data_IF_323912416920
#
_entry.id   IF_323912416920
#
_cell.length_a   1.000
_cell.length_b   1.000
_cell.length_c   1.000
_cell.angle_alpha   90.00
_cell.angle_beta   90.00
_cell.angle_gamma   90.00
#
_symmetry.space_group_name_H-M   'P 1'
#
loop_
_entity.id
_entity.type
_entity.pdbx_description
1 polymer ?
#
# COMPACT_ATOMS: atom_id res chain seq x y z
N UNK A 1 10.84 -24.83 13.82
CA UNK A 1 9.68 -24.24 12.66
C UNK A 1 10.27 -23.10 11.85
N UNK A 2 10.01 -23.33 10.53
CA UNK A 2 10.18 -22.26 9.90
C UNK A 2 8.78 -21.47 9.52
N UNK A 3 9.03 -20.09 9.71
CA UNK A 3 7.68 -19.72 9.33
C UNK A 3 7.55 -19.46 7.94
N UNK A 4 6.67 -19.61 7.06
CA UNK A 4 6.50 -19.21 5.51
C UNK A 4 5.21 -18.22 5.30
N UNK A 5 4.74 -17.58 6.10
CA UNK A 5 3.92 -16.69 5.65
C UNK A 5 4.00 -15.41 6.83
N UNK A 6 4.83 -14.57 6.11
CA UNK A 6 5.48 -13.52 6.83
C UNK A 6 5.77 -12.73 5.66
N UNK A 7 5.50 -11.28 5.61
CA UNK A 7 6.81 -10.93 4.73
C UNK A 7 7.15 -9.38 5.70
N UNK A 8 8.14 -9.19 5.12
CA UNK A 8 9.26 -8.22 5.82
C UNK A 8 9.11 -7.16 4.98
N UNK A 9 8.57 -5.86 5.72
CA UNK A 9 7.95 -4.78 5.62
C UNK A 9 9.67 -3.70 5.99
N UNK A 10 10.29 -2.43 5.38
CA UNK A 10 11.34 -1.63 6.29
C UNK A 10 10.51 -0.46 5.70
N UNK A 11 10.18 0.50 7.13
CA UNK A 11 9.42 1.53 6.48
C UNK A 11 10.51 2.70 7.21
N UNK A 12 11.65 3.66 6.48
CA UNK A 12 11.91 4.85 7.15
C UNK A 12 10.90 5.66 7.41
N UNK A 13 11.52 6.61 8.07
CA UNK A 13 10.73 8.05 8.51
C UNK A 13 11.20 9.03 7.47
N UNK A 14 9.90 9.62 6.90
CA UNK A 14 9.90 10.83 5.68
C UNK A 14 11.50 10.83 4.85
N UNK A 15 11.18 9.38 4.13
CA UNK A 15 12.18 9.16 3.12
C UNK A 15 12.55 9.88 2.38
N UNK A 16 11.96 11.22 1.80
CA UNK A 16 12.36 12.08 0.23
C UNK A 16 13.11 13.03 1.62
N UNK A 17 13.46 13.48 2.68
CA UNK A 17 13.85 14.30 3.65
C UNK A 17 15.50 14.05 3.70
N UNK A 18 16.03 12.56 3.45
CA UNK A 18 17.31 12.03 3.25
C UNK A 18 17.19 10.39 2.63
N UNK A 19 16.64 10.70 1.87
CA UNK A 19 17.03 9.56 0.68
C UNK A 19 17.93 8.30 0.89
N UNK A 20 19.46 9.34 1.56
CA UNK A 20 20.78 8.45 1.28
C UNK A 20 20.60 7.79 2.45
N UNK A 21 20.37 8.22 3.58
CA UNK A 21 20.41 7.50 4.52
C UNK A 21 19.15 6.29 4.77
N UNK A 22 18.09 6.26 4.17
CA UNK A 22 16.76 5.37 4.31
C UNK A 22 17.09 4.62 3.21
N UNK A 23 17.38 4.97 1.92
CA UNK A 23 17.48 3.76 1.27
C UNK A 23 18.84 3.31 0.63
N UNK A 24 19.85 3.89 0.98
CA UNK A 24 21.76 3.26 0.92
C UNK A 24 21.94 2.90 2.33
N UNK A 25 21.87 3.98 3.19
CA UNK A 25 22.81 3.39 4.64
C UNK A 25 22.10 2.49 4.89
N UNK A 26 20.81 2.66 5.83
CA UNK A 26 20.26 2.31 6.59
C UNK A 26 19.11 0.68 5.93
N UNK A 27 19.18 1.30 4.89
CA UNK A 27 18.72 -0.12 4.09
C UNK A 27 18.93 -1.91 4.30
N UNK A 28 18.40 -2.77 4.83
CA UNK A 28 18.74 -3.99 5.19
C UNK A 28 19.12 -4.89 4.30
N UNK A 29 18.83 -4.34 2.51
CA UNK A 29 19.42 -4.83 1.27
C UNK A 29 17.98 -5.53 1.03
N UNK A 30 18.08 -5.84 -0.43
CA UNK A 30 16.84 -6.37 -1.51
C UNK A 30 16.52 -8.18 -1.00
N UNK A 31 17.82 -8.83 -0.06
CA UNK A 31 17.40 -10.24 0.45
C UNK A 31 16.81 -10.57 1.39
N UNK A 32 16.35 -9.75 2.21
CA UNK A 32 15.33 -9.74 3.13
C UNK A 32 14.16 -8.89 3.07
N UNK A 33 14.38 -7.46 2.99
CA UNK A 33 12.86 -6.61 2.44
C UNK A 33 11.71 -7.18 1.41
N UNK A 34 10.83 -7.66 1.72
CA UNK A 34 9.80 -7.80 0.88
C UNK A 34 9.03 -6.51 0.45
N UNK A 35 8.66 -5.58 0.72
CA UNK A 35 7.66 -4.53 0.82
C UNK A 35 8.97 -3.26 1.82
N UNK A 36 8.86 -2.21 1.10
CA UNK A 36 9.58 -0.55 1.06
C UNK A 36 8.53 0.25 1.29
N UNK A 37 8.27 0.40 2.67
CA UNK A 37 7.41 1.47 3.06
C UNK A 37 7.80 2.97 3.36
N UNK A 38 6.78 3.72 3.75
CA UNK A 38 7.40 5.28 4.67
C UNK A 38 6.57 5.62 5.48
N UNK A 39 7.20 6.27 6.17
CA UNK A 39 6.27 7.25 7.49
C UNK A 39 6.13 8.72 7.25
N UNK A 40 5.11 8.97 6.98
CA UNK A 40 5.26 10.92 7.06
C UNK A 40 4.05 11.35 7.87
N UNK A 41 4.54 12.20 9.24
CA UNK A 41 3.53 12.91 9.45
C UNK A 41 4.33 13.90 9.83
N UNK A 42 3.65 14.94 9.42
CA UNK A 42 3.46 16.45 9.99
C UNK A 42 2.81 17.67 10.80
N UNK A 43 2.68 18.21 11.57
CA UNK A 43 2.18 19.06 12.27
C UNK A 43 1.94 19.85 11.08
N UNK A 44 2.06 20.59 10.13
CA UNK A 44 2.12 21.36 9.13
C UNK A 44 1.12 20.74 7.93
N UNK A 45 -0.21 20.75 7.97
CA UNK A 45 -1.69 19.86 7.01
C UNK A 45 -0.91 20.49 5.05
N UNK A 46 -0.69 21.55 5.77
CA UNK A 46 -0.48 22.55 3.87
C UNK A 46 0.98 21.58 2.79
N UNK A 47 1.84 21.47 3.95
CA UNK A 47 2.88 20.74 3.43
C UNK A 47 2.70 19.22 3.42
N UNK A 48 2.12 18.59 3.84
CA UNK A 48 2.06 16.93 3.99
C UNK A 48 1.45 16.74 2.30
N UNK A 49 0.62 17.39 1.70
CA UNK A 49 0.30 16.82 0.14
C UNK A 49 1.68 16.68 -0.58
N UNK A 50 2.62 17.87 -0.41
CA UNK A 50 3.71 17.95 -1.11
C UNK A 50 4.20 16.83 -0.94
N UNK A 51 4.89 16.36 0.42
CA UNK A 51 5.94 15.74 0.96
C UNK A 51 5.27 14.27 0.79
N UNK A 52 4.19 14.19 0.72
CA UNK A 52 3.81 12.74 0.24
C UNK A 52 3.92 12.32 -1.05
N UNK A 53 3.86 13.26 -2.03
CA UNK A 53 4.04 13.05 -3.28
C UNK A 53 5.80 13.04 -3.43
N UNK A 54 6.21 13.94 -3.01
CA UNK A 54 8.11 13.23 -2.74
C UNK A 54 8.48 11.81 -2.20
N UNK A 55 7.58 11.59 -1.40
CA UNK A 55 8.14 10.10 -0.47
C UNK A 55 7.36 9.08 -1.88
N UNK A 56 6.42 9.24 -2.60
CA UNK A 56 5.84 8.57 -3.12
C UNK A 56 6.79 8.46 -4.70
N UNK A 57 6.99 9.36 -4.82
CA UNK A 57 8.16 9.57 -5.96
C UNK A 57 9.05 8.56 -5.99
N UNK A 58 9.73 8.78 -4.61
CA UNK A 58 11.12 8.00 -4.18
C UNK A 58 11.10 6.64 -4.17
N UNK A 59 9.80 6.00 -3.49
CA UNK A 59 9.80 4.77 -3.18
C UNK A 59 9.12 4.20 -4.52
N UNK A 60 8.23 4.75 -5.18
CA UNK A 60 8.15 4.34 -6.47
C UNK A 60 9.14 4.30 -7.50
N UNK A 61 10.16 5.19 -7.27
CA UNK A 61 11.17 4.65 -8.12
C UNK A 61 11.88 3.73 -7.63
N UNK A 62 12.28 3.59 -6.28
CA UNK A 62 12.83 2.23 -5.76
C UNK A 62 12.29 1.28 -5.55
N UNK A 63 11.02 0.96 -5.64
CA UNK A 63 10.15 -0.17 -6.02
C UNK A 63 10.20 -0.81 -7.40
N UNK A 64 10.19 0.23 -8.52
CA UNK A 64 10.50 -0.47 -10.12
C UNK A 64 11.50 -0.28 -10.57
N UNK A 65 13.05 -0.12 -9.29
CA UNK A 65 14.26 0.19 -9.44
C UNK A 65 14.62 -1.62 -8.91
N UNK A 66 14.35 -1.96 -7.91
CA UNK A 66 14.82 -3.21 -6.98
C UNK A 66 13.93 -4.49 -6.89
N UNK A 67 12.49 -4.47 -7.78
CA UNK A 67 11.23 -5.18 -7.92
C UNK A 67 10.83 -5.25 -6.62
N UNK A 68 10.75 -4.14 -5.58
CA UNK A 68 9.60 -4.25 -4.20
C UNK A 68 8.62 -3.46 -4.70
N UNK A 69 7.43 -4.41 -3.18
CA UNK A 69 6.12 -3.74 -3.06
C UNK A 69 6.27 -2.87 -2.58
N UNK A 70 5.62 -1.38 -2.46
CA UNK A 70 5.73 -0.36 -1.75
C UNK A 70 4.42 0.36 -1.24
N UNK A 71 4.57 1.09 -0.51
CA UNK A 71 3.50 1.79 0.37
C UNK A 71 3.81 2.60 1.55
N UNK A 72 2.99 3.05 2.28
CA UNK A 72 2.86 4.05 2.99
C UNK A 72 2.44 3.35 4.47
N UNK A 73 3.25 2.75 5.23
CA UNK A 73 2.75 2.25 6.71
C UNK A 73 2.20 3.17 7.73
N UNK A 74 2.66 4.18 8.12
CA UNK A 74 1.79 5.00 8.61
C UNK A 74 2.13 6.94 7.59
N UNK A 75 1.06 7.58 8.13
CA UNK A 75 0.95 8.24 7.06
C UNK A 75 -0.77 9.19 8.31
N UNK A 76 -0.47 10.58 8.48
CA UNK A 76 -0.89 11.76 8.91
C UNK A 76 -0.49 13.04 9.31
N UNK A 77 -1.44 13.46 10.30
CA UNK A 77 -1.13 14.56 10.81
C UNK A 77 -0.61 14.40 12.35
N UNK A 78 0.77 14.87 12.75
CA UNK A 78 1.20 14.56 13.89
C UNK A 78 0.26 14.96 14.85
N UNK A 79 -0.28 13.82 16.01
CA UNK A 79 -1.17 14.41 17.16
C UNK A 79 -2.28 14.01 16.61
N UNK A 80 -2.80 13.96 15.33
CA UNK A 80 -4.20 13.21 15.09
C UNK A 80 -5.09 14.49 14.37
N UNK A 81 -6.16 14.55 13.46
CA UNK A 81 -7.00 15.09 12.85
C UNK A 81 -8.34 15.87 13.81
N UNK A 82 -8.31 15.76 15.25
CA UNK A 82 -9.17 16.36 15.72
C UNK A 82 -9.44 17.74 16.08
N UNK A 83 -8.26 18.29 15.63
CA UNK A 83 -8.04 20.16 15.72
C UNK A 83 -7.88 20.12 14.25
N UNK A 84 -8.46 19.49 13.61
CA UNK A 84 -8.49 20.10 11.95
C UNK A 84 -9.87 21.32 12.02
N UNK A 85 -9.80 22.24 11.16
CA UNK A 85 -10.70 23.40 10.97
C UNK A 85 -11.88 22.84 10.12
N UNK A 86 -11.56 22.44 9.13
CA UNK A 86 -12.23 22.53 7.74
C UNK A 86 -12.87 21.36 7.19
N UNK A 87 -12.35 20.32 7.68
CA UNK A 87 -12.63 18.74 7.39
C UNK A 87 -12.03 18.26 5.83
N UNK A 88 -11.32 19.00 5.10
CA UNK A 88 -10.82 19.22 3.78
C UNK A 88 -9.63 18.07 3.30
N UNK A 89 -8.78 17.84 4.66
CA UNK A 89 -7.19 17.06 4.60
C UNK A 89 -7.84 15.88 4.13
N UNK A 90 -8.50 14.64 3.88
CA UNK A 90 -8.46 13.48 3.25
C UNK A 90 -9.19 14.16 1.67
N UNK A 91 -10.19 14.68 1.28
CA UNK A 91 -9.97 15.35 -0.05
C UNK A 91 -8.74 15.76 -0.70
N UNK A 92 -8.46 17.34 -0.37
CA UNK A 92 -7.09 18.57 -0.41
C UNK A 92 -5.85 17.17 -0.65
N UNK A 93 -5.77 16.47 0.42
CA UNK A 93 -4.05 15.83 0.60
C UNK A 93 -4.76 14.15 0.39
N UNK A 94 -4.84 13.59 0.71
CA UNK A 94 -5.12 11.93 0.17
C UNK A 94 -5.43 12.03 -1.00
N UNK A 95 -7.18 12.00 -1.34
CA UNK A 95 -7.42 11.86 -2.58
C UNK A 95 -6.78 12.17 -3.85
N UNK A 96 -6.30 14.04 -3.90
CA UNK A 96 -5.97 14.57 -4.65
C UNK A 96 -4.36 13.90 -5.12
N UNK A 97 -3.74 13.29 -4.08
CA UNK A 97 -2.18 12.60 -3.80
C UNK A 97 -2.52 11.37 -4.47
N UNK A 98 -3.36 10.63 -4.01
CA UNK A 98 -3.74 9.28 -5.28
C UNK A 98 -4.17 9.29 -6.63
N UNK A 99 -4.80 10.26 -7.42
CA UNK A 99 -4.63 10.53 -8.70
C UNK A 99 -3.37 11.23 -9.32
N UNK A 100 -2.40 11.20 -8.53
CA UNK A 100 -1.00 11.68 -8.78
C UNK A 100 -0.09 10.43 -8.46
N UNK A 101 0.03 10.48 -7.64
CA UNK A 101 1.61 9.10 -7.66
C UNK A 101 0.87 7.70 -6.96
N UNK A 102 -0.31 7.85 -5.88
CA UNK A 102 -0.45 7.04 -5.10
C UNK A 102 -0.93 5.85 -5.74
N UNK A 103 -1.41 5.47 -6.53
CA UNK A 103 -1.97 4.68 -7.88
C UNK A 103 -0.54 3.82 -8.17
N UNK A 104 0.12 3.85 -7.92
CA UNK A 104 1.14 3.01 -7.85
C UNK A 104 2.25 2.34 -6.61
N UNK A 105 1.18 2.85 -4.84
CA UNK A 105 1.32 2.24 -4.02
C UNK A 105 0.61 1.23 -3.78
N UNK A 106 1.13 0.19 -2.95
CA UNK A 106 -0.18 -0.74 -2.89
C UNK A 106 -1.15 -0.77 -1.13
N UNK A 107 -0.47 0.40 -0.23
CA UNK A 107 -1.62 0.69 0.72
C UNK A 107 -0.74 1.96 1.12
N UNK A 108 -1.97 2.61 1.78
CA UNK A 108 -1.56 4.40 2.85
C UNK A 108 -2.11 3.63 4.47
N UNK A 109 -1.44 3.56 5.20
CA UNK A 109 -1.84 3.35 6.23
C UNK A 109 -1.74 4.26 7.25
N UNK A 110 -3.33 4.48 8.40
CA UNK A 110 -3.07 5.37 9.16
C UNK A 110 -2.97 5.50 10.49
N UNK A 111 -2.43 5.97 11.48
CA UNK A 111 -2.52 5.87 13.08
C UNK A 111 -3.90 5.12 13.49
N UNK A 112 -3.83 4.46 14.69
CA UNK A 112 -5.43 4.25 15.06
C UNK A 112 -5.86 5.48 15.83
N UNK A 113 -7.32 4.98 15.87
CA UNK A 113 -8.10 6.26 16.75
C UNK A 113 -7.89 5.92 18.16
N UNK A 114 -6.87 6.28 18.68
CA UNK A 114 -6.65 5.77 20.19
C UNK A 114 -7.35 6.04 21.17
N UNK A 115 -8.11 7.45 21.11
CA UNK A 115 -9.47 7.87 22.09
C UNK A 115 -10.28 9.03 21.22
N UNK A 116 -11.25 9.33 21.80
CA UNK A 116 -11.73 10.39 21.45
C UNK A 116 -11.54 11.66 21.16
N UNK A 117 -10.21 12.21 21.58
CA UNK A 117 -9.48 12.69 21.68
C UNK A 117 -8.30 13.08 20.54
N UNK A 118 -7.99 11.51 20.41
CA UNK A 118 -6.52 11.65 19.65
C UNK A 118 -7.03 10.33 18.53
N UNK A 119 -7.35 10.84 17.53
CA UNK A 119 -7.55 9.71 16.54
C UNK A 119 -7.15 10.50 14.72
N UNK A 120 -7.07 9.24 14.00
CA UNK A 120 -6.49 9.47 12.47
C UNK A 120 -7.72 9.64 11.83
N UNK A 121 -8.36 8.58 11.84
CA UNK A 121 -10.06 8.21 10.75
C UNK A 121 -10.82 8.60 12.12
N UNK A 122 -11.71 9.93 10.87
CA UNK A 122 -12.75 10.44 11.57
C UNK A 122 -13.86 9.95 12.47
N UNK A 123 -14.32 10.09 13.40
CA UNK A 123 -15.19 9.89 14.30
C UNK A 123 -16.37 9.98 13.61
N UNK A 124 -17.95 9.08 14.34
CA UNK A 124 -18.98 9.37 13.66
C UNK A 124 -19.60 11.11 13.56
N UNK A 125 -19.99 11.60 12.87
CA UNK A 125 -20.17 12.86 13.00
C UNK A 125 -19.40 14.38 13.11
N UNK A 126 -18.26 13.78 12.95
CA UNK A 126 -16.90 15.01 12.98
C UNK A 126 -16.82 15.81 11.55
N UNK A 127 -16.05 16.37 11.55
CA UNK A 127 -16.11 17.78 10.66
C UNK A 127 -15.29 17.00 9.58
N UNK A 128 -14.10 16.14 9.36
CA UNK A 128 -13.27 15.71 8.78
C UNK A 128 -14.34 13.99 7.81
N UNK A 129 -15.24 13.96 8.29
CA UNK A 129 -15.97 12.99 7.96
C UNK A 129 -16.56 13.02 6.53
N UNK A 130 -16.77 14.34 6.04
CA UNK A 130 -16.98 14.26 4.82
C UNK A 130 -16.11 13.60 3.60
N UNK A 131 -15.31 14.83 3.69
CA UNK A 131 -13.80 14.37 2.92
C UNK A 131 -13.42 12.98 2.77
N UNK A 132 -13.43 12.44 4.11
CA UNK A 132 -13.09 10.90 4.41
C UNK A 132 -14.45 9.94 3.61
N UNK A 133 -15.08 10.60 3.78
CA UNK A 133 -16.19 9.35 2.95
C UNK A 133 -16.02 9.80 1.36
N UNK A 134 -15.75 11.04 0.99
CA UNK A 134 -15.17 11.28 -0.30
C UNK A 134 -13.61 10.03 -0.56
N UNK A 135 -12.54 10.67 -0.04
CA UNK A 135 -11.65 9.94 -0.13
C UNK A 135 -11.68 7.67 -0.26
N UNK A 136 -12.85 7.32 0.97
CA UNK A 136 -13.21 6.01 0.83
C UNK A 136 -14.06 5.55 -0.60
N UNK A 137 -14.80 6.30 -0.51
CA UNK A 137 -15.66 6.26 -1.92
C UNK A 137 -15.21 6.27 -3.73
N UNK A 138 -14.03 7.62 -3.64
CA UNK A 138 -12.91 7.47 -4.66
C UNK A 138 -12.52 6.11 -5.29
N UNK A 139 -12.88 5.80 -7.23
CA UNK A 139 -12.33 5.13 -7.47
C UNK A 139 -11.02 4.52 -7.44
N UNK A 140 -9.98 5.75 -6.83
CA UNK A 140 -8.56 5.07 -6.41
C UNK A 140 -8.70 4.65 -5.25
N UNK A 141 -9.74 4.47 -4.10
CA UNK A 141 -9.46 3.91 -2.73
C UNK A 141 -10.47 2.51 -2.63
N UNK A 142 -9.42 1.45 -1.98
CA UNK A 142 -10.14 -0.34 -2.34
C UNK A 142 -10.15 -0.55 -0.59
N UNK A 143 -11.61 -0.96 -0.65
CA UNK A 143 -11.67 -1.05 1.23
C UNK A 143 -11.92 -2.83 1.34
N UNK A 144 -12.48 -2.79 2.97
CA UNK A 144 -12.69 -4.38 3.02
C UNK A 144 -14.16 -4.73 2.23
N UNK A 145 -14.89 -5.37 1.42
CA UNK A 145 -15.64 -5.44 1.28
C UNK A 145 -15.98 -5.05 -0.28
N UNK A 146 -15.22 -4.43 -0.92
CA UNK A 146 -14.96 -3.92 -2.10
C UNK A 146 -14.22 -5.56 -3.04
N UNK A 147 -15.13 -5.55 -4.37
CA UNK A 147 -14.62 -6.65 -5.01
C UNK A 147 -13.83 -6.30 -6.30
N UNK A 148 -13.51 -4.65 -6.83
CA UNK A 148 -12.53 -4.25 -7.91
C UNK A 148 -11.04 -4.40 -7.41
N UNK A 149 -10.66 -5.21 -6.60
CA UNK A 149 -9.77 -5.39 -6.24
C UNK A 149 -8.93 -6.62 -7.67
N UNK A 150 -10.33 -7.50 -7.55
CA UNK A 150 -10.38 -8.77 -8.77
C UNK A 150 -10.07 -8.27 -10.00
N UNK A 151 -10.49 -6.93 -10.45
CA UNK A 151 -9.99 -6.38 -11.38
C UNK A 151 -8.65 -5.58 -12.05
N UNK A 152 -7.74 -5.82 -10.92
CA UNK A 152 -6.37 -5.24 -10.99
C UNK A 152 -5.75 -6.28 -11.79
N UNK A 153 -4.88 -5.90 -13.13
CA UNK A 153 -4.05 -5.95 -13.36
C UNK A 153 -3.22 -7.67 -13.03
N UNK A 154 -2.32 -7.58 -11.90
CA UNK A 154 -2.35 -8.54 -11.17
C UNK A 154 -3.01 -9.82 -10.56
N UNK A 155 -4.51 -9.57 -10.44
CA UNK A 155 -5.00 -10.63 -10.00
C UNK A 155 -5.68 -11.73 -11.25
N UNK A 156 -5.85 -10.17 -12.14
CA UNK A 156 -6.64 -11.56 -13.72
C UNK A 156 -5.01 -11.85 -13.82
N UNK A 157 -3.43 -11.55 -14.01
CA UNK A 157 -2.61 -12.64 -14.23
C UNK A 157 -2.02 -13.60 -13.52
N UNK A 158 -2.51 -13.67 -11.93
CA UNK A 158 -2.98 -14.64 -11.15
C UNK A 158 -3.86 -15.97 -12.20
N UNK A 159 -5.10 -15.46 -12.04
CA UNK A 159 -6.52 -16.20 -11.92
C UNK A 159 -5.71 -17.06 -13.65
N UNK A 160 -5.38 -16.07 -14.60
CA UNK A 160 -5.04 -16.77 -16.21
C UNK A 160 -4.04 -17.70 -15.71
N UNK A 161 -2.68 -17.54 -14.95
CA UNK A 161 -1.96 -18.48 -14.46
C UNK A 161 -2.06 -19.38 -13.94
N UNK A 162 -3.45 -19.62 -12.85
CA UNK A 162 -4.28 -20.46 -12.31
C UNK A 162 -4.79 -21.30 -13.29
N UNK A 163 -5.39 -20.94 -14.18
CA UNK A 163 -6.56 -21.32 -15.13
C UNK A 163 -5.60 -21.86 -15.86
N UNK A 164 -4.72 -21.58 -16.44
CA UNK A 164 -4.20 -22.48 -17.25
C UNK A 164 -3.00 -23.14 -16.51
N UNK A 165 -2.74 -23.86 -15.11
CA UNK A 165 -2.31 -24.55 -14.42
C UNK A 165 -3.60 -25.58 -14.23
N UNK A 166 -4.22 -25.82 -14.12
CA UNK A 166 -5.63 -26.29 -13.66
C UNK A 166 -5.98 -26.71 -15.24
N UNK A 167 -5.78 -26.27 -16.33
CA UNK A 167 -5.62 -26.92 -17.45
C UNK A 167 -4.77 -28.04 -18.28
N UNK A 168 -3.57 -27.64 -17.48
CA UNK A 168 -2.29 -28.41 -17.71
C UNK A 168 -1.96 -29.84 -17.09
N UNK A 169 -2.44 -29.43 -15.90
CA UNK A 169 -2.64 -30.93 -14.93
C UNK A 169 -4.09 -32.11 -15.68
N UNK A 170 -5.20 -31.27 -16.12
CA UNK A 170 -6.57 -32.11 -16.83
C UNK A 170 -5.50 -32.45 -18.14
N UNK A 171 -4.81 -32.00 -18.95
CA UNK A 171 -3.66 -32.57 -20.35
C UNK A 171 -3.31 -33.93 -19.98
N UNK A 172 -2.31 -33.37 -18.66
CA UNK A 172 -1.16 -34.49 -18.26
C UNK A 172 -2.12 -35.63 -17.74
N UNK A 173 -3.30 -35.69 -17.43
CA UNK A 173 -4.21 -36.74 -16.74
C UNK A 173 -4.62 -37.33 -18.02
N UNK A 174 -4.98 -36.81 -19.33
CA UNK A 174 -5.61 -37.87 -20.28
C UNK A 174 -4.48 -38.23 -21.38
N UNK A 175 -3.28 -37.79 -21.12
CA UNK A 175 -1.91 -38.42 -21.97
C UNK A 175 -1.10 -39.41 -21.89
N UNK A 176 -1.69 -39.90 -20.09
CA UNK A 176 -1.15 -40.72 -19.17
C UNK A 176 -1.45 -42.16 -19.66
N UNK A 177 -0.96 -42.82 -21.11
CA UNK A 177 -0.87 -44.39 -21.24
C UNK A 177 0.59 -44.35 -20.59
N UNK A 178 0.04 -44.93 -19.65
CA UNK A 178 1.18 -45.97 -18.92
C UNK A 178 1.64 -47.37 -19.35
N UNK A 179 2.59 -46.97 -20.07
CA UNK A 179 3.64 -48.52 -19.71
C UNK A 179 4.82 -48.20 -18.99
N UNK A 180 4.39 -49.26 -17.83
CA UNK A 180 5.52 -49.97 -16.49
C UNK A 180 6.85 -50.03 -17.03
N UNK A 181 7.91 -50.02 -17.67
CA UNK A 181 8.89 -50.37 -17.70
C UNK A 181 9.03 -51.55 -16.97
N UNK A 182 8.97 -53.26 -17.19
CA UNK A 182 9.57 -53.94 -16.57
C UNK A 182 10.95 -54.14 -17.29
N UNK A 183 11.97 -53.95 -16.26
CA UNK A 183 13.32 -54.83 -15.49
C UNK A 183 13.94 -53.76 -14.47
#
# INVERSE_FOLDING_TARGET
SRTHNILWAYSPCQVSDDVTSALDIWYPGDHVVDIVAADRYSSEEDKLAEKLLLDCEVLTEFGRKYNKVVGFAEFGILDGIQDLDDGSFFHHTLLKSMTQCLQNVSFVSMWANYSPEKYWTPLPGEKNSVGFKEFVDSRASIMNGDDRWRELPYYKGIESSLGNTKANDVADLKTGSGQVPVE
#
